data_IF_641946577639
#
_entry.id   IF_641946577639
#
_cell.length_a   1.000
_cell.length_b   1.000
_cell.length_c   1.000
_cell.angle_alpha   90.00
_cell.angle_beta   90.00
_cell.angle_gamma   90.00
#
_symmetry.space_group_name_H-M   'P 1'
#
loop_
_entity.id
_entity.type
_entity.pdbx_description
1 polymer ?
#
# COMPACT_ATOMS: atom_id res chain seq x y z
N UNK A 1 -19.42 26.54 11.39
CA UNK A 1 -18.31 25.86 10.45
C UNK A 1 -17.64 26.20 9.60
N UNK A 2 -16.15 26.65 9.79
CA UNK A 2 -15.54 27.40 8.60
C UNK A 2 -14.37 25.79 8.76
N UNK A 3 -15.21 25.27 7.22
CA UNK A 3 -14.36 24.20 6.54
C UNK A 3 -13.08 24.68 6.01
N UNK A 4 -11.69 23.84 5.78
CA UNK A 4 -10.85 23.93 4.75
C UNK A 4 -11.04 22.74 3.72
N UNK A 5 -11.62 22.73 2.69
CA UNK A 5 -12.24 21.81 1.36
C UNK A 5 -11.06 20.98 1.34
N UNK A 6 -11.52 19.29 0.85
CA UNK A 6 -10.34 18.77 0.11
C UNK A 6 -9.54 19.09 -1.10
N UNK A 7 -8.47 19.27 -1.09
CA UNK A 7 -7.56 19.64 -2.25
C UNK A 7 -7.84 20.70 -2.38
N UNK A 8 -8.20 21.96 -1.18
CA UNK A 8 -7.89 23.68 -1.29
C UNK A 8 -6.60 23.87 -2.06
N UNK A 9 -5.53 23.61 -1.42
CA UNK A 9 -4.55 24.25 -1.74
C UNK A 9 -3.92 23.02 -2.02
N UNK A 10 -3.97 21.82 -2.87
CA UNK A 10 -3.49 20.81 -3.85
C UNK A 10 -2.50 21.25 -4.29
N UNK A 11 -1.46 20.78 -4.42
CA UNK A 11 -0.11 21.14 -5.46
C UNK A 11 0.55 21.97 -5.32
N UNK A 12 0.38 23.35 -4.60
CA UNK A 12 0.59 24.77 -4.02
C UNK A 12 1.95 24.29 -3.66
N UNK A 13 2.76 23.94 -4.33
CA UNK A 13 4.29 23.60 -3.76
C UNK A 13 5.28 24.33 -3.78
N UNK A 14 4.72 25.99 -3.96
CA UNK A 14 5.78 27.30 -3.38
C UNK A 14 5.44 27.71 -1.72
N UNK A 15 4.14 26.92 -1.70
CA UNK A 15 3.00 27.14 -0.46
C UNK A 15 4.31 26.83 0.80
N UNK A 16 4.89 28.25 1.74
CA UNK A 16 6.17 28.14 2.48
C UNK A 16 5.32 28.74 3.82
N UNK A 17 4.36 28.80 4.19
CA UNK A 17 3.56 29.34 5.56
C UNK A 17 1.77 29.48 5.64
N UNK A 18 1.36 29.01 6.27
CA UNK A 18 -0.13 28.92 6.90
C UNK A 18 -0.54 29.30 8.15
N UNK A 19 -1.23 30.91 8.37
CA UNK A 19 -1.98 30.85 9.21
C UNK A 19 -3.26 30.57 9.00
N UNK A 20 -3.96 29.53 9.90
CA UNK A 20 -5.40 29.30 10.44
C UNK A 20 -5.86 30.57 10.89
N UNK A 21 -7.30 30.51 10.25
CA UNK A 21 -8.27 31.44 11.37
C UNK A 21 -8.80 30.96 12.85
N UNK A 22 -8.74 31.41 13.63
CA UNK A 22 -9.47 30.76 14.73
C UNK A 22 -10.78 30.13 14.80
N UNK A 23 -11.49 31.06 13.27
CA UNK A 23 -12.95 29.58 13.31
C UNK A 23 -13.15 28.28 12.20
N UNK A 24 -11.78 28.39 12.00
CA UNK A 24 -11.67 26.92 11.02
C UNK A 24 -11.55 25.79 12.19
N UNK A 25 -12.43 25.21 12.17
CA UNK A 25 -13.02 23.75 12.39
C UNK A 25 -12.96 22.32 11.82
N UNK A 26 -12.75 22.36 10.86
CA UNK A 26 -11.81 21.14 9.92
C UNK A 26 -11.09 21.42 8.66
N UNK A 27 -9.78 20.60 8.70
CA UNK A 27 -9.03 20.07 7.46
C UNK A 27 -9.55 19.01 6.73
N UNK A 28 -9.77 19.34 5.59
CA UNK A 28 -9.84 17.84 4.74
C UNK A 28 -8.85 17.51 3.91
N UNK A 29 -9.16 16.27 3.10
CA UNK A 29 -8.52 15.66 2.44
C UNK A 29 -7.22 16.02 1.77
N UNK A 30 -6.52 15.78 2.10
CA UNK A 30 -5.10 16.55 0.65
C UNK A 30 -5.43 18.25 0.51
N UNK A 31 -6.24 18.84 1.55
CA UNK A 31 -5.99 20.00 1.54
C UNK A 31 -4.71 20.86 1.45
N UNK A 32 -3.59 20.24 1.84
CA UNK A 32 -2.15 21.26 2.06
C UNK A 32 -1.69 20.28 0.76
N UNK A 33 -2.17 19.38 0.31
CA UNK A 33 -0.81 18.38 -0.42
C UNK A 33 -0.02 18.98 -1.15
N UNK A 34 1.26 18.36 -1.12
CA UNK A 34 2.23 18.69 -1.51
C UNK A 34 2.45 20.02 -1.46
N UNK A 35 2.47 20.53 -0.49
CA UNK A 35 3.47 21.70 0.00
C UNK A 35 4.56 21.74 0.30
N UNK A 36 5.75 21.73 -0.66
CA UNK A 36 6.54 21.45 -0.44
C UNK A 36 7.51 22.26 0.16
N UNK A 37 7.13 23.88 0.39
CA UNK A 37 8.62 24.60 1.14
C UNK A 37 8.08 24.77 2.76
N UNK A 38 6.24 24.10 2.54
CA UNK A 38 5.45 24.17 4.62
C UNK A 38 6.22 23.16 5.21
N UNK A 39 6.94 24.31 6.41
CA UNK A 39 8.23 23.83 7.38
C UNK A 39 7.17 23.20 8.86
N UNK A 40 6.61 24.33 8.78
CA UNK A 40 5.25 23.99 10.41
C UNK A 40 3.83 25.06 9.78
N UNK A 41 3.15 24.32 10.91
CA UNK A 41 1.37 25.26 11.61
C UNK A 41 1.21 24.30 12.48
N UNK A 42 0.48 25.19 12.86
CA UNK A 42 -0.26 25.37 14.16
C UNK A 42 -1.76 24.87 14.26
N UNK A 43 -2.05 24.02 14.87
CA UNK A 43 -3.62 23.99 14.60
C UNK A 43 -3.99 24.39 15.90
N UNK A 44 -5.23 25.66 15.84
CA UNK A 44 -5.92 26.06 16.52
C UNK A 44 -7.06 25.47 17.87
N UNK A 45 -7.40 26.19 18.80
CA UNK A 45 -7.96 25.17 19.86
C UNK A 45 -9.43 25.10 19.26
N UNK A 46 -10.24 25.89 18.25
CA UNK A 46 -11.46 25.43 17.49
C UNK A 46 -11.44 24.13 16.49
N UNK A 47 -10.62 23.73 16.46
CA UNK A 47 -9.96 22.29 15.11
C UNK A 47 -10.49 21.32 16.24
N UNK A 48 -11.66 20.80 15.20
CA UNK A 48 -12.21 19.42 15.60
C UNK A 48 -12.31 17.95 14.48
N UNK A 49 -11.80 18.60 13.20
CA UNK A 49 -11.45 17.64 12.60
C UNK A 49 -10.56 17.94 11.87
N UNK A 50 -9.69 16.74 11.74
CA UNK A 50 -8.57 16.36 10.53
C UNK A 50 -8.19 15.46 9.99
N UNK A 51 -8.16 15.53 8.39
CA UNK A 51 -8.28 14.32 7.90
C UNK A 51 -6.53 13.87 7.64
N UNK A 52 -6.28 12.86 8.17
CA UNK A 52 -5.00 12.44 8.05
C UNK A 52 -3.66 12.99 7.25
N UNK A 53 -4.55 12.40 5.70
CA UNK A 53 -3.84 12.80 4.61
C UNK A 53 -3.77 14.81 4.19
N UNK A 54 -4.13 15.56 5.27
CA UNK A 54 -4.19 16.65 4.74
C UNK A 54 -2.99 17.60 4.21
N UNK A 55 -2.00 16.92 4.64
CA UNK A 55 -0.55 17.72 4.16
C UNK A 55 0.36 16.46 4.15
N UNK A 56 -0.30 15.17 2.82
CA UNK A 56 -0.12 14.44 2.32
C UNK A 56 1.33 15.06 0.77
N UNK A 57 2.56 14.34 1.01
CA UNK A 57 3.65 14.81 0.23
C UNK A 57 3.85 16.23 0.83
N UNK A 58 4.12 16.60 1.68
CA UNK A 58 4.02 17.83 2.09
C UNK A 58 6.05 17.64 2.85
N UNK A 59 7.33 17.42 1.56
CA UNK A 59 8.12 16.75 2.25
C UNK A 59 9.01 17.90 3.17
N UNK A 60 8.76 18.68 3.02
CA UNK A 60 9.53 19.46 4.55
C UNK A 60 8.82 20.25 5.68
N UNK A 61 7.37 19.33 5.43
CA UNK A 61 6.61 19.81 6.66
C UNK A 61 7.71 18.42 7.94
N UNK A 62 8.49 19.45 8.61
CA UNK A 62 8.86 19.01 9.84
C UNK A 62 7.95 18.57 11.32
N UNK A 63 7.16 19.59 11.44
CA UNK A 63 5.91 19.25 12.93
C UNK A 63 5.01 20.00 12.40
N UNK A 64 3.90 19.55 13.01
CA UNK A 64 2.47 20.30 13.40
C UNK A 64 2.11 20.42 14.80
N UNK A 65 2.18 21.60 15.47
CA UNK A 65 1.74 22.10 16.47
C UNK A 65 0.33 22.28 16.84
N UNK A 66 -0.09 21.89 17.88
CA UNK A 66 -1.77 21.67 18.62
C UNK A 66 -1.73 23.11 19.38
N UNK A 67 -2.42 24.00 19.21
CA UNK A 67 -2.98 24.81 20.80
C UNK A 67 -3.42 23.68 22.02
N UNK A 68 -2.54 24.31 22.85
CA UNK A 68 -2.98 23.58 24.27
C UNK A 68 -4.37 23.59 24.56
N UNK A 69 -5.34 24.53 24.33
CA UNK A 69 -6.50 24.70 24.41
C UNK A 69 -7.47 23.63 23.70
N UNK A 70 -6.69 23.15 22.10
CA UNK A 70 -7.66 21.81 21.59
C UNK A 70 -7.83 20.67 22.63
N UNK A 71 -9.32 20.32 22.29
CA UNK A 71 -10.03 19.33 23.33
C UNK A 71 -10.09 18.02 22.48
N UNK A 72 -9.32 18.09 20.77
CA UNK A 72 -9.39 16.61 20.21
C UNK A 72 -8.45 16.02 20.09
N UNK A 73 -7.10 17.33 19.77
CA UNK A 73 -5.76 16.78 19.47
C UNK A 73 -4.66 17.44 20.36
N UNK A 74 -3.26 16.98 20.44
CA UNK A 74 -2.32 16.86 21.09
C UNK A 74 -0.90 17.15 19.80
N UNK A 75 -0.06 17.53 20.20
CA UNK A 75 1.15 17.37 19.65
C UNK A 75 2.39 17.13 20.22
N UNK A 76 3.02 16.14 20.33
CA UNK A 76 4.26 15.28 20.68
C UNK A 76 5.28 15.43 20.07
N UNK A 77 6.35 16.10 19.92
CA UNK A 77 7.53 16.14 19.22
C UNK A 77 7.36 16.76 17.93
N UNK A 78 5.75 17.41 17.37
CA UNK A 78 5.31 17.64 16.19
C UNK A 78 4.48 17.12 15.50
N UNK A 79 4.10 15.42 16.13
CA UNK A 79 3.44 14.83 15.48
C UNK A 79 2.17 14.75 15.89
N UNK A 80 1.14 14.71 15.63
CA UNK A 80 -0.23 15.05 15.72
C UNK A 80 -1.04 13.68 16.65
N UNK A 81 -1.37 13.67 17.48
CA UNK A 81 -2.10 12.64 18.13
C UNK A 81 -3.72 13.14 18.25
N UNK A 82 -4.43 11.88 18.46
CA UNK A 82 -5.57 12.36 19.49
C UNK A 82 -5.29 13.42 20.70
N UNK A 83 -6.17 13.73 21.50
CA UNK A 83 -6.45 14.31 22.92
C UNK A 83 -5.67 12.80 23.84
N UNK A 84 -6.38 12.10 24.13
CA UNK A 84 -5.83 10.85 24.76
C UNK A 84 -4.85 9.86 24.27
N UNK A 85 -4.00 10.54 23.25
CA UNK A 85 -2.92 9.79 22.68
C UNK A 85 -2.70 8.49 22.45
N UNK A 86 -4.17 8.18 22.23
CA UNK A 86 -4.37 7.02 22.21
C UNK A 86 -4.33 6.37 20.42
N UNK A 87 -4.65 7.28 19.56
CA UNK A 87 -4.45 7.53 18.46
C UNK A 87 -3.22 8.64 17.74
N UNK A 88 -2.29 7.94 16.53
CA UNK A 88 -1.61 9.00 15.83
C UNK A 88 -2.41 9.72 14.39
N UNK A 89 -2.84 10.69 14.77
CA UNK A 89 -3.87 11.15 13.30
C UNK A 89 -2.68 11.35 12.38
N UNK A 90 -1.83 12.16 12.56
CA UNK A 90 -0.76 13.01 11.76
C UNK A 90 0.51 12.66 12.03
N UNK A 91 1.27 12.17 11.06
CA UNK A 91 3.01 12.32 11.08
C UNK A 91 3.38 13.21 10.10
N UNK A 92 4.31 14.13 10.75
CA UNK A 92 4.99 14.92 9.13
C UNK A 92 5.60 14.36 7.92
N UNK A 93 5.23 14.84 6.91
CA UNK A 93 6.49 13.85 5.99
C UNK A 93 7.79 13.95 6.03
N UNK A 94 8.03 15.26 6.47
CA UNK A 94 9.27 15.98 6.94
C UNK A 94 9.86 16.19 8.49
N UNK A 95 9.21 14.99 8.84
CA UNK A 95 9.63 14.95 10.25
C UNK A 95 11.34 14.32 10.64
N UNK A 96 12.03 15.13 11.34
CA UNK A 96 13.20 15.83 11.38
C UNK A 96 14.09 14.98 12.93
N UNK A 97 13.21 15.18 13.55
CA UNK A 97 13.86 14.84 14.91
C UNK A 97 14.35 13.70 15.84
N UNK A 98 14.42 12.35 14.55
CA UNK A 98 14.69 11.20 14.45
C UNK A 98 15.27 10.55 14.12
N UNK A 99 16.14 9.65 13.53
CA UNK A 99 16.12 8.85 12.58
C UNK A 99 15.15 7.37 13.02
N UNK A 100 14.99 7.10 13.68
CA UNK A 100 13.79 5.88 14.34
C UNK A 100 12.95 6.48 15.05
N UNK A 101 11.41 6.45 14.60
CA UNK A 101 10.48 6.87 15.66
C UNK A 101 9.71 5.82 16.39
N UNK A 102 9.88 6.02 17.88
CA UNK A 102 9.06 5.20 18.59
C UNK A 102 7.66 5.47 18.45
N UNK A 103 6.83 4.68 18.30
CA UNK A 103 5.63 5.19 18.63
C UNK A 103 4.73 5.00 20.24
N UNK A 104 4.31 6.36 20.94
CA UNK A 104 3.81 6.10 22.26
C UNK A 104 3.29 4.70 22.26
N UNK A 105 3.74 4.43 23.92
CA UNK A 105 2.98 3.14 24.19
C UNK A 105 1.51 3.28 24.63
N UNK A 106 1.23 4.87 24.30
CA UNK A 106 -0.51 4.80 24.49
C UNK A 106 -0.69 4.70 23.26
N UNK A 107 -0.29 4.39 21.92
CA UNK A 107 -1.22 4.15 20.95
C UNK A 107 -1.31 2.83 20.60
N UNK A 108 -2.75 2.61 20.19
CA UNK A 108 -3.20 1.51 19.97
C UNK A 108 -3.17 0.92 18.82
N UNK A 109 -3.77 1.53 17.83
CA UNK A 109 -4.19 1.51 16.68
C UNK A 109 -3.44 2.39 15.35
N UNK A 110 -2.44 1.43 14.59
CA UNK A 110 -2.28 2.42 13.24
C UNK A 110 -3.57 2.52 12.01
N UNK A 111 -3.42 3.35 11.38
CA UNK A 111 -4.12 4.08 10.23
C UNK A 111 -3.35 3.85 9.11
N UNK A 112 -4.05 2.68 7.83
CA UNK A 112 -3.70 2.97 6.53
C UNK A 112 -2.61 3.63 5.75
N UNK A 113 -2.70 4.80 6.37
CA UNK A 113 -2.06 6.30 5.62
C UNK A 113 -1.04 6.74 6.64
N UNK A 114 -0.68 6.43 7.94
CA UNK A 114 0.30 7.26 8.64
C UNK A 114 1.50 7.09 8.48
N UNK A 115 2.27 6.43 7.74
CA UNK A 115 3.61 6.80 7.74
C UNK A 115 3.85 6.89 6.12
N UNK A 116 2.89 6.80 5.06
CA UNK A 116 3.05 6.17 3.97
C UNK A 116 3.57 7.31 2.86
N UNK A 117 3.82 8.22 3.02
CA UNK A 117 4.27 9.70 2.24
C UNK A 117 5.98 10.07 3.09
N UNK A 118 6.17 9.36 4.55
CA UNK A 118 7.43 9.85 4.69
C UNK A 118 8.04 9.52 4.21
N UNK A 119 9.42 10.48 4.50
CA UNK A 119 10.74 10.93 3.68
C UNK A 119 11.79 11.05 4.21
N UNK A 120 11.69 10.76 5.63
CA UNK A 120 12.97 11.34 6.62
C UNK A 120 13.43 9.88 7.25
N UNK A 121 12.21 8.92 8.27
CA UNK A 121 12.85 8.24 9.16
C UNK A 121 13.60 7.25 8.16
N UNK A 122 14.25 6.29 8.85
CA UNK A 122 14.60 4.29 8.72
C UNK A 122 14.04 3.72 9.30
N UNK A 123 13.99 4.24 10.20
CA UNK A 123 13.35 3.04 11.78
C UNK A 123 11.86 3.05 12.06
N UNK A 124 11.34 1.87 12.25
CA UNK A 124 9.68 2.43 13.80
C UNK A 124 9.72 1.79 14.81
N UNK A 125 9.66 1.59 16.06
CA UNK A 125 9.66 0.61 16.73
C UNK A 125 8.57 0.62 17.11
N UNK A 126 7.41 -0.69 17.07
CA UNK A 126 5.78 -0.91 17.72
C UNK A 126 5.83 -0.76 19.24
N UNK A 127 5.85 -0.87 19.87
CA UNK A 127 5.18 -0.86 20.92
C UNK A 127 4.95 -1.70 21.65
N UNK A 128 4.22 -2.54 22.74
CA UNK A 128 3.03 -3.32 23.29
C UNK A 128 1.81 -3.10 22.92
N UNK A 129 1.54 -1.84 22.84
CA UNK A 129 0.36 -1.26 23.32
C UNK A 129 -0.49 -1.50 21.85
N UNK A 130 0.08 -1.20 20.61
CA UNK A 130 -0.52 -1.34 19.22
C UNK A 130 -0.53 -2.67 18.47
N UNK A 131 -2.35 -3.08 19.12
CA UNK A 131 -3.03 -4.40 18.80
C UNK A 131 -3.46 -4.14 17.42
N UNK A 132 -3.48 -3.07 16.80
CA UNK A 132 -4.08 -2.98 14.96
C UNK A 132 -3.40 -2.30 14.07
N UNK A 133 -2.97 -2.73 13.12
CA UNK A 133 -2.17 -2.01 11.91
C UNK A 133 -2.95 -2.51 10.73
N UNK A 134 -3.39 -1.27 10.62
CA UNK A 134 -4.76 -1.14 8.78
C UNK A 134 -3.16 -1.56 7.84
N UNK A 135 -3.57 -1.82 6.90
CA UNK A 135 -3.21 -2.07 5.19
C UNK A 135 -2.51 -0.60 4.95
N UNK A 136 -1.06 -0.66 4.47
CA UNK A 136 -0.26 0.35 4.15
C UNK A 136 0.29 1.26 5.10
N UNK A 137 -0.23 1.39 6.78
CA UNK A 137 -0.01 2.08 7.36
C UNK A 137 1.73 2.86 7.74
N UNK A 138 2.38 1.62 7.05
CA UNK A 138 4.17 1.47 7.54
C UNK A 138 4.25 1.38 6.40
N UNK A 139 4.17 1.50 5.02
CA UNK A 139 4.24 1.18 3.43
C UNK A 139 5.64 2.34 3.36
N UNK A 140 5.81 3.20 3.92
CA UNK A 140 6.72 4.17 3.52
C UNK A 140 8.20 3.69 2.67
N UNK A 141 8.51 4.50 1.47
CA UNK A 141 9.83 4.58 1.00
C UNK A 141 11.09 4.85 1.43
N UNK A 142 10.86 5.37 2.71
CA UNK A 142 11.88 5.34 3.72
C UNK A 142 12.29 4.55 4.45
N UNK A 143 11.39 3.63 5.14
CA UNK A 143 11.27 3.05 6.10
C UNK A 143 12.39 1.67 5.59
N UNK A 144 13.49 1.40 6.28
CA UNK A 144 14.12 0.24 6.07
C UNK A 144 14.14 -1.11 7.08
N UNK A 145 13.78 -0.69 8.80
CA UNK A 145 13.82 -1.66 9.57
C UNK A 145 12.46 -1.09 10.26
N UNK A 146 11.94 -2.28 10.84
CA UNK A 146 10.31 -2.19 11.71
C UNK A 146 10.98 -3.42 13.01
N UNK A 147 10.87 -2.52 14.17
CA UNK A 147 11.19 -3.34 14.81
C UNK A 147 9.97 -3.27 16.12
N UNK A 148 9.44 -4.33 16.60
CA UNK A 148 8.18 -4.61 17.67
C UNK A 148 8.77 -5.29 19.18
N UNK A 149 8.18 -4.62 19.70
CA UNK A 149 7.97 -4.80 21.31
C UNK A 149 8.19 -6.34 21.35
N UNK A 150 9.30 -6.82 22.23
CA UNK A 150 8.90 -8.24 22.65
C UNK A 150 7.65 -8.70 23.75
N UNK A 151 6.89 -7.57 23.97
CA UNK A 151 5.74 -7.80 24.77
C UNK A 151 4.53 -7.61 24.13
N UNK A 152 4.60 -7.19 22.29
CA UNK A 152 3.26 -7.03 21.69
C UNK A 152 2.76 -8.54 21.65
N UNK A 153 1.34 -8.46 22.00
CA UNK A 153 0.62 -9.63 21.95
C UNK A 153 -0.05 -9.94 20.63
N UNK A 154 0.28 -9.41 19.09
CA UNK A 154 -0.24 -9.34 18.07
C UNK A 154 0.68 -9.64 16.83
N UNK A 155 1.46 -8.87 17.09
CA UNK A 155 3.10 -8.74 16.66
C UNK A 155 4.67 -9.22 16.69
N UNK A 156 5.26 -9.48 16.15
CA UNK A 156 6.57 -9.72 16.39
C UNK A 156 7.19 -9.24 14.60
N UNK A 157 8.79 -9.05 14.83
CA UNK A 157 9.40 -8.77 14.07
C UNK A 157 10.70 -9.40 14.19
N UNK A 158 10.90 -9.86 12.61
CA UNK A 158 11.80 -10.94 11.96
C UNK A 158 13.11 -10.09 10.88
N UNK A 159 14.41 -9.78 11.06
CA UNK A 159 15.11 -8.79 9.93
C UNK A 159 14.28 -7.66 10.14
N UNK A 160 13.70 -6.55 10.76
CA UNK A 160 13.29 -5.67 10.26
C UNK A 160 11.77 -6.03 9.77
N UNK A 161 11.42 -7.00 9.38
CA UNK A 161 9.25 -7.32 9.13
C UNK A 161 8.83 -7.72 9.73
N UNK A 162 8.01 -7.10 9.52
CA UNK A 162 6.78 -7.57 10.66
C UNK A 162 5.64 -8.72 10.50
N UNK A 163 5.64 -9.17 11.47
CA UNK A 163 4.49 -10.30 11.29
C UNK A 163 3.67 -10.36 12.21
N UNK A 164 2.44 -11.53 12.59
CA UNK A 164 1.49 -11.32 13.37
C UNK A 164 2.81 -12.46 14.51
N UNK A 165 2.35 -12.50 15.67
CA UNK A 165 2.79 -12.97 16.75
C UNK A 165 3.79 -14.33 16.28
N UNK A 166 2.45 -15.51 15.75
CA UNK A 166 3.14 -16.20 15.68
C UNK A 166 3.70 -17.23 14.12
N UNK A 167 3.98 -15.87 13.48
CA UNK A 167 4.78 -15.88 12.34
C UNK A 167 3.93 -16.42 11.14
N UNK A 168 2.52 -16.71 10.95
CA UNK A 168 1.68 -17.17 10.13
C UNK A 168 1.25 -16.27 9.19
N UNK A 169 1.42 -15.12 9.55
CA UNK A 169 1.28 -13.71 8.49
C UNK A 169 2.33 -12.82 8.04
N UNK A 170 2.76 -12.58 7.14
CA UNK A 170 3.62 -11.55 6.82
C UNK A 170 2.60 -10.37 6.79
N UNK A 171 2.88 -9.09 7.78
CA UNK A 171 1.82 -7.76 7.59
C UNK A 171 2.46 -6.82 7.10
N UNK A 172 3.90 -6.62 7.14
CA UNK A 172 5.00 -5.50 6.44
C UNK A 172 6.05 -5.85 6.45
N UNK A 173 6.75 -5.46 5.12
CA UNK A 173 8.07 -5.60 4.68
C UNK A 173 8.13 -4.72 4.46
N UNK A 174 9.62 -3.26 5.10
CA UNK A 174 9.66 -2.01 4.81
C UNK A 174 9.74 -1.81 3.04
N UNK A 175 9.20 -0.74 3.08
CA UNK A 175 9.60 -0.20 1.28
C UNK A 175 11.05 0.25 1.25
N UNK A 176 11.49 0.41 2.11
CA UNK A 176 13.49 0.85 1.22
C UNK A 176 14.37 -0.37 2.24
N UNK A 177 13.57 -1.98 1.96
CA UNK A 177 14.17 -3.13 2.56
C UNK A 177 15.74 -2.86 2.23
N UNK A 178 16.95 -3.43 3.26
CA UNK A 178 17.72 -3.24 2.90
C UNK A 178 18.56 -3.94 1.92
N UNK A 179 17.84 -5.64 1.48
CA UNK A 179 18.39 -6.77 0.40
C UNK A 179 17.57 -6.31 -0.38
N UNK A 180 18.31 -6.89 -1.32
CA UNK A 180 17.18 -6.88 -2.84
C UNK A 180 16.52 -7.78 -3.04
N UNK A 181 16.91 -9.24 -1.82
CA UNK A 181 16.59 -10.71 -1.93
C UNK A 181 15.79 -10.78 -0.74
N UNK A 182 14.53 -11.19 -0.43
CA UNK A 182 13.81 -11.46 0.34
C UNK A 182 13.13 -13.18 1.11
N UNK A 183 13.51 -14.17 1.20
CA UNK A 183 12.70 -15.28 2.02
C UNK A 183 11.97 -15.07 2.53
N UNK A 184 10.77 -15.56 2.39
CA UNK A 184 9.56 -15.45 3.23
C UNK A 184 9.66 -16.72 3.86
N UNK A 185 9.75 -16.91 5.41
CA UNK A 185 9.17 -18.02 6.84
C UNK A 185 9.07 -18.72 6.08
N UNK A 186 8.31 -20.05 6.14
CA UNK A 186 8.01 -21.29 6.28
C UNK A 186 6.72 -21.70 6.72
N UNK A 187 6.79 -20.67 8.01
CA UNK A 187 5.70 -20.56 9.21
C UNK A 187 4.40 -19.74 8.05
N UNK A 188 4.50 -19.13 6.95
CA UNK A 188 3.90 -17.94 6.44
C UNK A 188 2.94 -18.86 6.03
N UNK A 189 1.43 -18.26 5.90
CA UNK A 189 0.31 -18.82 5.31
C UNK A 189 -0.49 -17.91 4.64
N UNK A 190 -0.09 -16.65 4.70
CA UNK A 190 -0.71 -15.23 4.18
C UNK A 190 -0.01 -14.35 4.06
N UNK A 191 0.52 -13.67 3.07
CA UNK A 191 0.97 -12.58 2.90
C UNK A 191 -0.14 -11.55 2.92
N UNK A 192 0.25 -10.88 3.89
CA UNK A 192 -1.41 -9.81 4.21
C UNK A 192 -1.23 -8.67 3.21
N UNK A 193 -2.14 -7.51 3.15
CA UNK A 193 -2.56 -6.43 2.09
C UNK A 193 -1.70 -5.73 2.07
N UNK A 194 -0.92 -5.23 1.43
CA UNK A 194 0.21 -3.79 0.87
C UNK A 194 1.46 -4.32 1.72
N UNK A 195 1.12 -5.73 2.09
CA UNK A 195 2.36 -6.21 2.67
C UNK A 195 4.18 -5.99 2.26
N UNK A 196 4.37 -6.05 1.09
CA UNK A 196 5.68 -5.67 0.48
C UNK A 196 5.09 -4.02 -0.36
N UNK A 197 4.32 -3.57 -0.49
CA UNK A 197 3.93 -2.38 -1.10
C UNK A 197 4.89 -1.34 -0.98
N UNK A 198 5.59 -1.02 -2.11
CA UNK A 198 6.64 0.00 -2.59
C UNK A 198 7.74 -0.45 -2.06
N UNK A 199 8.02 -1.83 -2.08
CA UNK A 199 9.52 -2.45 -2.23
C UNK A 199 10.16 -2.55 -3.07
N UNK A 200 11.00 -1.26 -3.61
CA UNK A 200 11.61 -1.06 -4.21
C UNK A 200 12.77 -1.45 -4.37
N UNK A 201 13.50 -1.68 -3.24
CA UNK A 201 14.49 -2.47 -3.35
C UNK A 201 14.67 -3.69 -3.71
N UNK A 202 13.58 -4.41 -3.38
CA UNK A 202 13.51 -5.95 -3.91
C UNK A 202 13.71 -6.57 -5.11
N UNK A 203 14.54 -7.28 -5.80
CA UNK A 203 14.75 -7.87 -6.90
C UNK A 203 13.80 -9.42 -6.99
N UNK A 204 13.74 -10.24 -6.18
CA UNK A 204 13.06 -11.26 -5.76
C UNK A 204 12.47 -11.19 -4.80
N UNK A 205 11.87 -12.09 -4.42
CA UNK A 205 11.15 -12.80 -3.34
C UNK A 205 10.92 -14.52 -3.54
N UNK A 206 11.15 -14.89 -2.18
CA UNK A 206 10.84 -16.88 -2.37
C UNK A 206 9.61 -16.88 -1.59
N UNK A 207 8.51 -16.95 -2.09
CA UNK A 207 7.37 -17.83 -1.65
C UNK A 207 7.36 -18.96 -1.09
N UNK A 208 7.06 -19.77 0.12
CA UNK A 208 6.87 -20.66 0.38
C UNK A 208 5.71 -21.72 0.38
N UNK A 209 5.80 -22.82 -0.17
CA UNK A 209 4.74 -23.83 -0.35
C UNK A 209 3.66 -23.53 0.83
N UNK A 210 3.93 -23.15 2.10
CA UNK A 210 2.72 -22.88 2.75
C UNK A 210 2.06 -22.11 2.69
N UNK A 211 2.26 -20.85 1.58
CA UNK A 211 1.50 -19.72 2.12
C UNK A 211 0.06 -20.13 0.38
N UNK A 212 -0.96 -19.44 1.13
CA UNK A 212 -2.52 -19.89 0.66
C UNK A 212 -3.11 -18.40 0.02
N UNK A 213 -2.30 -17.17 0.68
CA UNK A 213 -3.41 -16.18 0.38
C UNK A 213 -2.39 -15.06 -0.08
N UNK A 214 -2.31 -14.54 -0.94
CA UNK A 214 -1.67 -13.13 -1.46
C UNK A 214 -2.29 -12.53 -1.38
N UNK A 215 -2.27 -11.11 -0.28
CA UNK A 215 -3.30 -10.08 0.01
C UNK A 215 -3.18 -9.00 -1.46
N UNK A 216 -4.18 -8.11 -0.61
CA UNK A 216 -4.90 -7.39 -2.08
C UNK A 216 -3.54 -6.13 -2.00
N UNK A 217 -3.24 -5.52 -3.29
CA UNK A 217 -1.97 -4.39 -3.25
C UNK A 217 -0.54 -5.47 -2.62
N UNK A 218 -0.90 -6.62 -2.59
CA UNK A 218 0.60 -7.18 -1.68
C UNK A 218 2.17 -6.79 -1.95
N UNK A 219 2.15 -6.76 -3.57
CA UNK A 219 3.30 -6.37 -3.91
C UNK A 219 3.43 -5.11 -4.88
N UNK A 220 2.00 -4.09 -4.67
CA UNK A 220 2.07 -2.83 -6.03
C UNK A 220 3.40 -1.98 -5.46
N UNK A 221 3.59 -1.66 -6.63
CA UNK A 221 4.69 -0.86 -7.04
C UNK A 221 6.39 -1.22 -6.61
N UNK A 222 6.43 -2.64 -6.59
CA UNK A 222 7.41 -3.62 -6.32
C UNK A 222 8.68 -3.33 -7.85
N UNK A 223 8.52 -1.76 -7.78
CA UNK A 223 9.50 -1.44 -9.46
C UNK A 223 11.02 -2.26 -9.93
N UNK A 224 11.33 -2.96 -8.45
CA UNK A 224 12.77 -3.71 -8.84
C UNK A 224 12.70 -4.98 -8.95
N UNK A 225 11.21 -5.33 -8.54
CA UNK A 225 11.11 -7.17 -8.40
C UNK A 225 11.08 -7.85 -9.75
N UNK A 226 12.10 -8.62 -10.33
CA UNK A 226 12.48 -8.79 -11.89
C UNK A 226 11.51 -10.32 -12.13
N UNK A 227 11.39 -10.75 -11.12
CA UNK A 227 10.80 -12.57 -11.24
C UNK A 227 10.19 -13.08 -10.07
N UNK A 228 8.77 -13.94 -10.13
CA UNK A 228 8.37 -13.68 -8.98
C UNK A 228 7.88 -15.60 -9.08
N UNK A 229 8.03 -16.77 -8.60
CA UNK A 229 7.30 -18.49 -8.64
C UNK A 229 6.20 -17.53 -7.39
N UNK A 230 4.92 -17.75 -8.33
CA UNK A 230 3.54 -18.37 -7.22
C UNK A 230 3.53 -19.66 -7.04
N UNK A 231 3.87 -20.42 -6.03
CA UNK A 231 3.62 -21.80 -5.56
C UNK A 231 2.35 -22.41 -5.73
N UNK A 232 1.97 -23.28 -6.44
CA UNK A 232 0.95 -24.07 -6.72
C UNK A 232 0.10 -24.11 -5.44
N UNK A 233 0.74 -24.21 -4.28
CA UNK A 233 -0.17 -23.54 -3.04
C UNK A 233 -0.96 -22.48 -2.46
N UNK A 234 -0.43 -21.46 -3.20
CA UNK A 234 -1.68 -20.27 -3.62
C UNK A 234 -2.70 -20.21 -4.46
N UNK A 235 -3.94 -19.98 -3.26
CA UNK A 235 -5.13 -20.52 -3.57
C UNK A 235 -5.40 -18.88 -4.22
N UNK A 236 -5.57 -17.81 -3.63
CA UNK A 236 -6.25 -16.55 -3.69
C UNK A 236 -4.53 -15.54 -3.81
N UNK A 237 -5.63 -14.69 -4.72
CA UNK A 237 -4.36 -13.74 -5.15
C UNK A 237 -5.07 -12.59 -5.14
N UNK A 238 -4.97 -11.33 -4.15
CA UNK A 238 -6.15 -10.38 -4.20
C UNK A 238 -6.00 -9.01 -5.24
N UNK A 239 -6.90 -8.26 -5.09
CA UNK A 239 -6.84 -7.02 -6.49
C UNK A 239 -5.24 -6.52 -6.34
N UNK A 240 -4.83 -6.32 -7.41
CA UNK A 240 -3.94 -4.95 -7.91
C UNK A 240 -2.62 -5.89 -7.47
N UNK A 241 -2.47 -7.35 -6.94
CA UNK A 241 -1.45 -7.68 -5.89
C UNK A 241 -0.26 -7.10 -6.62
N UNK A 242 0.28 -7.26 -7.96
CA UNK A 242 1.88 -7.02 -8.37
C UNK A 242 1.24 -5.76 -9.62
N UNK A 243 0.29 -5.30 -9.23
CA UNK A 243 0.14 -3.71 -9.76
C UNK A 243 1.66 -2.94 -9.80
N UNK A 244 1.70 -2.58 -11.20
CA UNK A 244 3.23 -1.56 -10.62
C UNK A 244 4.69 -2.23 -10.83
N UNK A 245 4.23 -3.40 -10.55
CA UNK A 245 5.95 -4.25 -11.15
C UNK A 245 6.94 -4.20 -11.97
N UNK A 246 6.38 -2.70 -12.51
CA UNK A 246 7.53 -2.38 -13.71
C UNK A 246 8.68 -3.23 -14.41
N UNK A 247 9.51 -3.97 -13.03
CA UNK A 247 10.81 -4.47 -13.70
C UNK A 247 9.97 -6.56 -14.06
N UNK A 248 9.33 -6.85 -13.80
CA UNK A 248 8.69 -8.41 -13.57
C UNK A 248 8.50 -8.29 -15.32
N UNK A 249 9.74 -9.28 -15.29
CA UNK A 249 10.00 -9.70 -16.73
C UNK A 249 8.88 -11.15 -17.08
N UNK A 250 8.58 -12.61 -15.52
CA UNK A 250 7.93 -13.67 -16.43
C UNK A 250 7.48 -13.78 -14.69
N UNK A 251 5.78 -14.67 -15.25
CA UNK A 251 5.29 -14.71 -13.50
C UNK A 251 4.68 -16.35 -14.29
N UNK A 252 4.54 -17.28 -13.31
CA UNK A 252 4.25 -18.55 -13.18
C UNK A 252 3.10 -18.53 -11.86
N UNK A 253 1.69 -18.42 -13.05
CA UNK A 253 0.51 -18.56 -11.96
C UNK A 253 0.35 -19.59 -11.23
N UNK A 254 0.03 -20.11 -10.18
CA UNK A 254 -0.39 -21.44 -9.59
C UNK A 254 -1.24 -21.92 -10.11
N UNK A 255 -1.84 -22.88 -10.60
CA UNK A 255 -2.36 -23.81 -10.94
C UNK A 255 -3.93 -24.57 -9.96
N UNK A 256 -3.81 -23.54 -9.21
CA UNK A 256 -4.70 -23.48 -8.45
C UNK A 256 -5.72 -22.22 -8.54
N UNK A 257 -5.26 -20.93 -9.05
CA UNK A 257 -5.79 -19.72 -9.57
C UNK A 257 -6.84 -20.39 -9.99
N UNK A 258 -8.35 -19.40 -9.97
CA UNK A 258 -9.39 -19.17 -10.61
C UNK A 258 -9.75 -18.15 -11.38
N UNK A 259 -9.12 -17.11 -10.68
CA UNK A 259 -9.23 -15.71 -11.03
C UNK A 259 -8.40 -14.91 -11.02
N UNK A 260 -7.67 -14.01 -12.17
CA UNK A 260 -6.90 -12.95 -12.08
C UNK A 260 -7.65 -11.64 -12.02
N UNK A 261 -7.64 -11.31 -11.32
CA UNK A 261 -8.62 -10.31 -10.39
C UNK A 261 -8.17 -9.01 -10.58
N UNK A 262 -9.00 -8.25 -11.09
CA UNK A 262 -8.67 -6.11 -10.94
C UNK A 262 -7.59 -6.17 -10.96
N UNK A 263 -6.71 -5.41 -11.92
CA UNK A 263 -5.51 -5.03 -12.13
C UNK A 263 -4.13 -5.87 -11.66
N UNK A 264 -4.56 -7.27 -11.44
CA UNK A 264 -4.01 -7.98 -10.80
C UNK A 264 -2.04 -7.66 -10.82
N UNK A 265 -1.70 -7.89 -12.54
CA UNK A 265 -0.32 -7.17 -13.28
C UNK A 265 -0.84 -6.33 -14.05
N UNK A 266 -1.63 -4.91 -13.72
CA UNK A 266 -1.74 -3.76 -13.89
C UNK A 266 0.22 -3.26 -14.06
N UNK A 267 0.74 -2.45 -15.33
CA UNK A 267 1.65 -1.72 -15.40
C UNK A 267 2.90 -2.33 -15.16
N UNK A 268 2.92 -4.26 -15.12
CA UNK A 268 3.99 -5.08 -14.91
C UNK A 268 4.87 -4.81 -16.56
N UNK A 269 5.20 -3.13 -16.99
CA UNK A 269 5.73 -3.17 -18.51
C UNK A 269 6.30 -4.14 -19.14
N UNK A 270 7.73 -4.92 -18.09
CA UNK A 270 8.69 -5.96 -18.76
C UNK A 270 8.05 -6.88 -19.12
N UNK A 271 6.88 -7.32 -18.60
CA UNK A 271 6.19 -8.71 -18.59
C UNK A 271 6.10 -8.85 -20.19
N UNK A 272 6.94 -10.30 -20.40
CA UNK A 272 7.23 -9.98 -21.57
C UNK A 272 6.01 -11.50 -22.53
N UNK A 273 5.78 -12.64 -21.46
CA UNK A 273 5.84 -13.95 -21.40
C UNK A 273 4.60 -14.28 -20.35
N UNK A 274 3.77 -14.90 -20.23
CA UNK A 274 2.85 -15.70 -18.96
C UNK A 274 1.98 -16.74 -19.57
N UNK A 275 2.21 -17.71 -18.69
CA UNK A 275 1.43 -18.87 -19.07
C UNK A 275 -0.02 -18.51 -17.89
N UNK A 276 -1.03 -18.93 -18.60
CA UNK A 276 -2.59 -18.64 -17.94
C UNK A 276 -2.32 -20.17 -17.56
N UNK A 277 -2.42 -20.58 -16.65
CA UNK A 277 -2.85 -22.00 -16.39
C UNK A 277 -4.46 -22.02 -16.45
N UNK A 278 -4.87 -23.76 -17.48
CA UNK A 278 -6.22 -24.15 -17.51
C UNK A 278 -7.21 -23.89 -15.96
N UNK A 279 -6.53 -23.76 -15.09
CA UNK A 279 -7.59 -23.24 -13.97
C UNK A 279 -8.40 -22.11 -13.87
N UNK A 280 -7.59 -21.03 -14.60
CA UNK A 280 -8.23 -20.14 -14.79
C UNK A 280 -9.49 -19.62 -15.36
N UNK A 281 -10.68 -19.14 -15.19
CA UNK A 281 -12.10 -19.21 -15.28
C UNK A 281 -12.47 -17.51 -15.72
N UNK A 282 -11.31 -16.52 -15.33
CA UNK A 282 -12.01 -15.49 -15.25
C UNK A 282 -10.32 -14.36 -15.26
N UNK A 283 -10.52 -13.92 -16.10
CA UNK A 283 -9.62 -12.38 -16.16
C UNK A 283 -10.56 -11.14 -15.80
N UNK A 284 -9.97 -10.68 -14.65
CA UNK A 284 -10.65 -9.54 -14.31
C UNK A 284 -10.18 -7.76 -15.27
N UNK A 285 -10.97 -7.13 -15.02
CA UNK A 285 -11.12 -5.86 -15.28
C UNK A 285 -9.58 -5.52 -15.10
N UNK A 286 -8.70 -4.76 -16.40
CA UNK A 286 -7.44 -4.07 -16.40
C UNK A 286 -6.63 -4.95 -15.65
N UNK A 287 -6.79 -6.56 -16.10
CA UNK A 287 -5.76 -7.42 -15.35
C UNK A 287 -4.39 -7.37 -15.19
N UNK A 288 -4.19 -7.40 -16.64
CA UNK A 288 -2.89 -7.18 -17.72
C UNK A 288 -2.46 -5.67 -18.52
N UNK A 289 -3.20 -4.06 -17.79
CA UNK A 289 -3.64 -3.46 -18.70
C UNK A 289 -1.83 -2.74 -18.26
N UNK A 290 -1.65 -1.92 -19.65
CA UNK A 290 -0.18 -1.11 -19.73
C UNK A 290 0.79 -2.62 -19.30
N UNK A 291 0.48 -3.82 -20.06
CA UNK A 291 1.68 -4.79 -19.46
C UNK A 291 2.38 -4.96 -21.23
N UNK A 292 2.81 -3.67 -21.54
CA UNK A 292 3.71 -3.17 -22.75
C UNK A 292 4.70 -3.98 -23.60
N UNK A 293 5.20 -4.93 -22.76
CA UNK A 293 6.28 -5.77 -23.07
C UNK A 293 5.52 -7.30 -23.64
N UNK A 294 4.44 -7.66 -23.14
CA UNK A 294 4.12 -8.77 -23.57
C UNK A 294 3.36 -8.80 -25.23
N UNK A 295 4.27 -9.69 -25.74
CA UNK A 295 4.34 -10.04 -27.10
C UNK A 295 3.67 -11.06 -27.66
N UNK A 296 3.01 -11.90 -26.95
CA UNK A 296 1.91 -12.92 -27.30
C UNK A 296 1.58 -13.89 -26.28
N UNK A 297 -0.07 -13.78 -26.37
CA UNK A 297 -0.17 -15.05 -25.61
C UNK A 297 -1.91 -15.75 -26.34
N UNK A 298 -1.87 -16.73 -25.26
CA UNK A 298 -2.60 -17.78 -25.30
C UNK A 298 -3.84 -17.43 -24.35
N UNK A 299 -4.69 -17.84 -24.17
CA UNK A 299 -5.77 -17.48 -23.60
C UNK A 299 -6.28 -19.13 -23.37
N UNK A 300 -6.31 -19.71 -22.27
CA UNK A 300 -6.67 -21.34 -22.05
C UNK A 300 -7.99 -21.45 -22.44
N UNK A 301 -8.76 -22.63 -22.45
CA UNK A 301 -10.04 -23.15 -23.38
C UNK A 301 -10.82 -23.10 -21.59
N UNK A 302 -10.25 -22.84 -20.74
CA UNK A 302 -10.99 -22.67 -19.39
C UNK A 302 -11.44 -21.89 -19.02
N UNK A 303 -10.77 -20.78 -19.61
CA UNK A 303 -11.57 -19.26 -19.50
C UNK A 303 -12.91 -18.57 -19.81
N UNK A 304 -13.56 -18.45 -19.30
CA UNK A 304 -15.22 -17.72 -19.70
C UNK A 304 -15.98 -16.36 -19.77
N UNK A 305 -14.64 -15.56 -19.31
CA UNK A 305 -14.41 -14.09 -19.63
C UNK A 305 -13.43 -13.66 -18.95
N UNK A 306 -13.35 -12.29 -19.64
CA UNK A 306 -12.23 -11.57 -20.06
C UNK A 306 -13.10 -9.89 -19.39
N UNK A 307 -12.68 -9.08 -18.30
CA UNK A 307 -13.02 -7.96 -18.09
C UNK A 307 -12.59 -6.58 -18.69
N UNK A 308 -13.03 -5.88 -18.64
CA UNK A 308 -12.97 -4.62 -19.40
C UNK A 308 -11.51 -4.14 -19.35
N UNK A 309 -10.74 -3.58 -20.47
CA UNK A 309 -9.66 -3.34 -20.34
C UNK A 309 -8.49 -4.66 -20.22
N UNK A 310 -8.84 -5.23 -19.59
CA UNK A 310 -8.31 -6.58 -19.56
C UNK A 310 -6.30 -6.28 -20.17
N UNK A 311 -6.54 -6.12 -21.79
CA UNK A 311 -4.85 -5.97 -22.13
C UNK A 311 -4.98 -4.05 -22.37
N UNK A 312 -5.92 -3.50 -22.10
CA UNK A 312 -5.52 -2.30 -22.70
C UNK A 312 -4.15 -1.52 -22.56
N UNK A 313 -3.72 -0.96 -23.18
CA UNK A 313 -2.37 -0.61 -23.86
C UNK A 313 -1.06 -1.57 -23.20
N UNK A 314 -1.63 -2.58 -23.58
CA UNK A 314 -0.90 -3.92 -24.36
C UNK A 314 0.00 -3.27 -25.66
N UNK A 315 0.65 -2.75 -25.82
CA UNK A 315 1.10 -2.18 -26.90
C UNK A 315 2.51 -3.37 -27.53
N UNK A 316 2.71 -4.12 -27.21
CA UNK A 316 4.03 -4.74 -27.19
C UNK A 316 2.78 -6.20 -27.89
N UNK A 317 1.75 -6.63 -27.30
CA UNK A 317 0.83 -7.99 -27.99
C UNK A 317 0.45 -7.72 -29.53
N UNK A 318 1.26 -8.61 -30.19
CA UNK A 318 0.99 -8.79 -31.86
C UNK A 318 0.30 -9.72 -32.17
N UNK A 319 0.47 -10.61 -31.31
CA UNK A 319 -0.44 -11.84 -31.43
C UNK A 319 -1.79 -12.96 -30.35
N UNK A 320 -2.50 -12.98 -30.34
CA UNK A 320 -3.69 -13.73 -29.50
C UNK A 320 -4.24 -14.93 -29.93
N UNK A 321 -4.07 -15.83 -29.25
CA UNK A 321 -5.22 -16.74 -29.37
C UNK A 321 -6.07 -16.80 -28.21
N UNK A 322 -7.74 -16.82 -28.88
CA UNK A 322 -8.67 -16.62 -28.04
C UNK A 322 -9.65 -17.97 -28.45
N UNK A 323 -10.11 -18.82 -27.20
CA UNK A 323 -10.31 -19.92 -27.71
C UNK A 323 -11.98 -19.50 -27.94
N UNK A 324 -12.76 -20.98 -28.39
CA UNK A 324 -14.44 -20.89 -28.85
C UNK A 324 -15.10 -20.31 -27.24
N UNK A 325 -14.26 -20.59 -25.76
CA UNK A 325 -14.93 -20.80 -24.76
C UNK A 325 -15.40 -19.34 -24.10
N UNK A 326 -14.56 -18.50 -24.58
CA UNK A 326 -14.71 -17.18 -24.25
C UNK A 326 -15.77 -15.99 -24.56
N UNK A 327 -16.47 -15.51 -23.18
CA UNK A 327 -17.37 -14.43 -23.58
C UNK A 327 -16.76 -13.08 -22.89
N UNK A 328 -16.89 -11.99 -24.29
CA UNK A 328 -16.44 -10.79 -24.05
C UNK A 328 -17.61 -10.36 -23.70
N UNK A 329 -17.87 -9.47 -22.12
CA UNK A 329 -18.31 -8.73 -21.97
C UNK A 329 -17.83 -7.04 -21.72
N UNK A 330 -18.76 -6.44 -22.63
CA UNK A 330 -18.58 -4.94 -22.50
C UNK A 330 -19.70 -4.27 -21.65
N UNK A 331 -19.52 -3.22 -20.92
CA UNK A 331 -20.30 -3.18 -20.55
C UNK A 331 -21.90 -2.66 -21.07
N UNK A 332 -22.53 -3.08 -20.18
CA UNK A 332 -24.41 -2.99 -21.23
C UNK A 332 -25.13 -4.03 -20.29
N UNK A 333 -24.93 -4.88 -20.05
CA UNK A 333 -25.99 -5.60 -18.88
C UNK A 333 -25.88 -5.64 -17.61
N UNK A 334 -27.21 -5.24 -16.90
CA UNK A 334 -26.49 -5.00 -15.25
C UNK A 334 -27.55 -7.04 -15.19
N UNK A 335 -26.34 -7.58 -14.87
CA UNK A 335 -27.34 -8.50 -14.19
C UNK A 335 -26.40 -8.49 -12.54
N UNK A 336 -26.67 -7.67 -11.90
CA UNK A 336 -27.18 -8.12 -10.30
C UNK A 336 -28.21 -9.38 -10.25
N UNK A 337 -27.59 -10.61 -10.29
CA UNK A 337 -28.16 -11.50 -9.34
C UNK A 337 -27.72 -12.32 -8.64
N UNK A 338 -27.90 -11.72 -7.53
CA UNK A 338 -27.68 -11.78 -6.07
C UNK A 338 -28.40 -12.88 -6.51
N UNK A 339 -27.84 -14.94 -5.80
CA UNK A 339 -28.10 -15.45 -4.93
C UNK A 339 -27.15 -15.94 -4.43
#
# INVERSE_FOLDING_TARGET
MTNIKNYAFNGCTALASVTLGNSVEMIGCCSFGGSKELTSITLHASLTGLNSDAFMYSSSLAEVNVDKENTYYCSVDGVVLNKEKTQLVLFPDGYNKAETYTIPNTVTELWGSTFISCKTITGIIIPSSVTQISPGALTSSSIKSITVDKDNPNYCSVDGVTYNKDKTTLEVCPGAYASSEYVILSSVTAIADNAFRRCSSLTSVTIPNSVKTIGMQAFTDCVGLASLEIPNSVETIGMSAFAGCGSLSSVTISNSIKTIDYETFAGCQNLTSITIPESVTTIGTGAFASCRGLVSLEIPNSVESIGDGAFTNCSGLTSVIIPNSVKMYSEGAPDLLML
#
